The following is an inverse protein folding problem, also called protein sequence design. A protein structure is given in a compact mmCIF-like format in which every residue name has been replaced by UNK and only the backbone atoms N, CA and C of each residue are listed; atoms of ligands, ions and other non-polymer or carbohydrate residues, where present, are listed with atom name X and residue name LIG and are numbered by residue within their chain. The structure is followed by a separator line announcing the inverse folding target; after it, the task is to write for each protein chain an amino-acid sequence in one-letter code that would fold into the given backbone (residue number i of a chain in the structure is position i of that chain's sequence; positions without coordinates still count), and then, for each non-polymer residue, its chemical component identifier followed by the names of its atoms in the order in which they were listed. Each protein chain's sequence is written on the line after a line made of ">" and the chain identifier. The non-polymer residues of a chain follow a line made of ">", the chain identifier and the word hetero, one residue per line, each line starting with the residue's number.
data_IF_850013718175
#
_entry.id   IF_850013718175
#
_cell.length_a   1.000
_cell.length_b   1.000
_cell.length_c   1.000
_cell.angle_alpha   90.00
_cell.angle_beta   90.00
_cell.angle_gamma   90.00
#
_symmetry.space_group_name_H-M   'P 1'
#
loop_
_entity.id
_entity.type
_entity.pdbx_description
1 polymer ?
#
# COMPACT_ATOMS: atom_id res chain seq x y z
N UNK A 1 -5.32 19.81 -11.18
CA UNK A 1 -4.23 19.40 -11.21
C UNK A 1 -2.72 19.01 -10.47
N UNK A 2 -2.27 17.88 -9.79
CA UNK A 2 -1.56 17.95 -9.28
C UNK A 2 -0.90 16.57 -8.65
N UNK A 3 -2.22 15.67 -8.04
CA UNK A 3 -1.89 14.30 -8.11
C UNK A 3 -0.90 13.35 -8.68
N UNK A 4 -0.67 13.27 -9.83
CA UNK A 4 0.20 12.72 -10.15
C UNK A 4 1.64 12.69 -10.04
N UNK A 5 2.09 13.58 -9.17
CA UNK A 5 3.21 13.91 -9.11
C UNK A 5 4.03 13.09 -7.97
N UNK A 6 3.11 12.58 -7.14
CA UNK A 6 3.30 11.98 -5.73
C UNK A 6 3.56 10.78 -6.03
N UNK A 7 2.63 9.76 -6.38
CA UNK A 7 2.48 8.31 -6.72
C UNK A 7 3.36 8.18 -7.11
N UNK A 8 4.25 8.54 -8.60
CA UNK A 8 5.11 8.10 -9.26
C UNK A 8 6.59 8.89 -8.21
N UNK A 9 6.34 9.22 -7.62
CA UNK A 9 7.45 9.60 -6.35
C UNK A 9 7.32 8.67 -5.35
N UNK A 10 6.51 7.92 -4.48
CA UNK A 10 6.27 6.88 -4.04
C UNK A 10 6.86 5.74 -4.23
N UNK A 11 6.63 5.28 -5.47
CA UNK A 11 7.20 3.90 -6.01
C UNK A 11 8.38 3.90 -6.64
N UNK A 12 9.30 5.43 -6.20
CA UNK A 12 11.07 5.57 -6.55
C UNK A 12 11.82 5.61 -5.43
N UNK A 13 11.22 5.79 -4.48
CA UNK A 13 12.06 5.41 -2.61
C UNK A 13 11.61 4.43 -2.16
N UNK A 14 12.75 3.36 -1.69
CA UNK A 14 12.39 2.37 -0.64
C UNK A 14 12.61 2.84 0.32
N UNK A 15 12.06 3.33 1.45
CA UNK A 15 12.45 3.67 2.93
C UNK A 15 12.46 2.13 3.82
N UNK A 16 13.07 2.16 4.77
CA UNK A 16 13.49 0.94 5.17
C UNK A 16 13.23 1.38 6.75
N UNK A 17 12.59 1.56 7.94
CA UNK A 17 12.51 1.88 9.00
C UNK A 17 12.99 0.72 10.03
N UNK A 18 14.39 0.53 10.02
CA UNK A 18 15.23 -0.05 11.17
C UNK A 18 16.17 0.57 11.54
N UNK A 19 16.36 0.36 12.94
CA UNK A 19 17.79 0.28 13.42
C UNK A 19 19.27 -0.55 12.98
N UNK A 20 19.97 -0.06 11.91
CA UNK A 20 20.94 -0.90 11.60
C UNK A 20 21.96 -1.86 11.99
N UNK A 21 22.06 -1.41 13.38
CA UNK A 21 22.69 -1.54 14.44
C UNK A 21 22.22 -1.97 16.03
N UNK A 22 22.39 -3.54 16.64
CA UNK A 22 22.27 -4.00 17.90
C UNK A 22 22.74 -2.86 18.88
N UNK A 23 24.03 -2.91 19.24
CA UNK A 23 24.90 -1.96 19.52
C UNK A 23 25.31 -0.96 19.04
N UNK A 24 26.02 0.42 19.48
CA UNK A 24 26.47 1.35 19.48
C UNK A 24 28.12 1.21 18.90
N UNK A 25 28.77 -0.20 20.25
CA UNK A 25 30.22 -0.53 19.37
C UNK A 25 30.52 -1.06 18.14
N UNK A 26 29.50 -1.65 17.94
CA UNK A 26 29.28 -2.32 16.38
C UNK A 26 29.28 -1.00 15.27
N UNK A 27 28.22 0.08 15.40
CA UNK A 27 28.19 1.07 14.52
C UNK A 27 29.58 2.00 14.80
N UNK A 28 30.11 2.43 15.82
CA UNK A 28 31.60 2.88 15.70
C UNK A 28 32.72 2.03 15.21
N UNK A 29 33.00 0.38 15.21
CA UNK A 29 33.63 -0.07 14.72
C UNK A 29 33.27 -0.06 13.54
N UNK A 30 32.07 -0.49 12.89
CA UNK A 30 31.84 -0.22 10.81
C UNK A 30 32.55 1.33 10.51
N UNK A 31 32.50 1.90 11.69
CA UNK A 31 32.55 3.88 11.21
C UNK A 31 34.08 3.83 10.76
N UNK A 32 34.90 3.11 11.92
CA UNK A 32 36.35 3.01 11.46
C UNK A 32 36.76 2.71 10.65
N UNK A 33 36.66 0.79 10.24
CA UNK A 33 36.73 0.10 9.20
C UNK A 33 36.08 0.98 8.02
N UNK A 34 34.93 1.40 7.73
CA UNK A 34 34.86 2.25 6.52
C UNK A 34 35.90 3.31 6.03
N UNK A 35 36.06 4.42 6.98
CA UNK A 35 36.86 5.05 6.99
C UNK A 35 37.87 4.90 6.54
N UNK A 36 38.65 4.14 6.89
CA UNK A 36 40.18 3.53 6.50
C UNK A 36 39.82 2.51 5.37
N UNK A 37 38.54 1.72 5.19
CA UNK A 37 38.67 1.11 3.83
C UNK A 37 37.54 1.14 3.20
N UNK A 38 38.01 1.61 1.77
CA UNK A 38 36.42 2.20 1.60
C UNK A 38 36.81 2.22 -0.68
N UNK A 39 35.72 1.63 -1.13
CA UNK A 39 35.40 1.94 -2.85
C UNK A 39 35.97 0.64 -3.36
N UNK A 40 36.34 -0.55 -2.93
CA UNK A 40 36.41 -1.65 -3.06
C UNK A 40 35.17 -2.75 -3.56
N UNK A 41 34.68 -3.15 -2.60
CA UNK A 41 33.18 -3.98 -3.14
C UNK A 41 32.36 -3.30 -4.21
N UNK A 42 32.13 -2.08 -4.11
CA UNK A 42 31.38 -2.02 -5.55
C UNK A 42 32.45 -2.19 -6.99
N UNK A 43 33.51 -2.43 -6.56
CA UNK A 43 34.30 -2.37 -8.34
C UNK A 43 34.36 -3.80 -8.37
N UNK A 44 34.36 -4.61 -7.15
CA UNK A 44 34.51 -5.83 -7.64
C UNK A 44 32.92 -6.31 -8.25
N UNK A 45 32.15 -5.97 -7.67
CA UNK A 45 31.11 -5.75 -8.27
C UNK A 45 30.55 -5.85 -9.21
N UNK A 46 31.02 -4.52 -9.75
CA UNK A 46 30.65 -4.33 -10.88
C UNK A 46 31.61 -5.09 -12.06
N UNK A 47 32.58 -5.58 -11.53
CA UNK A 47 33.40 -6.63 -12.31
C UNK A 47 33.39 -8.05 -12.36
N UNK A 48 32.46 -8.27 -11.60
CA UNK A 48 31.88 -9.75 -11.99
C UNK A 48 30.31 -9.56 -12.36
N UNK A 49 29.11 -8.72 -12.60
CA UNK A 49 28.58 -8.45 -13.29
C UNK A 49 28.98 -8.34 -14.71
N UNK A 50 29.91 -8.15 -15.51
CA UNK A 50 30.54 -8.49 -16.54
C UNK A 50 30.62 -9.42 -17.39
N UNK A 51 30.51 -11.25 -16.02
CA UNK A 51 30.62 -11.82 -16.41
C UNK A 51 29.42 -12.87 -17.32
N UNK A 52 28.43 -12.40 -17.12
CA UNK A 52 26.92 -12.97 -17.53
C UNK A 52 26.52 -11.77 -18.77
N UNK A 53 25.74 -11.59 -19.47
CA UNK A 53 24.85 -10.89 -20.79
C UNK A 53 23.71 -9.96 -19.59
N UNK A 54 23.12 -9.47 -20.10
CA UNK A 54 22.24 -8.61 -19.40
C UNK A 54 20.84 -9.22 -19.22
N UNK A 55 20.59 -10.52 -20.87
CA UNK A 55 19.34 -11.60 -20.89
C UNK A 55 19.25 -12.04 -19.70
N UNK A 56 20.59 -12.70 -19.42
CA UNK A 56 20.84 -13.79 -18.28
C UNK A 56 20.24 -12.90 -16.46
N UNK A 57 20.51 -11.85 -16.23
CA UNK A 57 20.31 -10.93 -15.66
C UNK A 57 19.03 -10.58 -15.60
N UNK A 58 18.41 -9.98 -16.57
CA UNK A 58 17.01 -9.85 -16.64
C UNK A 58 15.80 -11.61 -16.90
N UNK A 59 16.57 -12.77 -16.65
CA UNK A 59 15.69 -13.60 -16.55
C UNK A 59 15.97 -13.84 -14.99
N UNK A 60 17.54 -14.00 -14.08
CA UNK A 60 17.09 -13.66 -12.81
C UNK A 60 16.15 -13.11 -11.98
N UNK A 61 16.19 -11.58 -13.05
CA UNK A 61 15.21 -10.60 -12.30
C UNK A 61 13.83 -11.00 -12.02
N UNK A 62 13.43 -11.44 -13.07
CA UNK A 62 11.80 -11.99 -13.45
C UNK A 62 11.35 -12.98 -12.46
N UNK A 63 12.60 -13.65 -12.53
CA UNK A 63 12.18 -15.21 -11.24
C UNK A 63 12.45 -14.88 -9.49
N UNK A 64 12.97 -13.87 -9.56
CA UNK A 64 13.07 -13.27 -8.03
C UNK A 64 11.82 -12.11 -7.60
N UNK A 65 11.24 -11.20 -8.97
CA UNK A 65 10.33 -10.66 -8.90
C UNK A 65 9.12 -11.31 -8.68
N UNK A 66 9.13 -12.05 -9.41
CA UNK A 66 7.61 -13.41 -9.55
C UNK A 66 7.55 -13.92 -8.26
N UNK A 67 8.81 -14.93 -7.55
CA UNK A 67 8.19 -14.94 -6.35
C UNK A 67 7.99 -13.68 -4.89
N UNK A 68 9.01 -12.87 -5.44
CA UNK A 68 8.67 -11.25 -4.17
C UNK A 68 7.24 -11.05 -4.86
N UNK A 69 6.42 -10.88 -5.71
CA UNK A 69 5.50 -10.35 -6.00
C UNK A 69 4.37 -11.41 -5.92
N UNK A 70 4.63 -12.45 -6.05
CA UNK A 70 3.76 -13.48 -5.22
C UNK A 70 3.62 -13.43 -3.49
N UNK A 71 4.67 -13.19 -2.95
CA UNK A 71 4.54 -12.99 -1.58
C UNK A 71 3.78 -11.89 -1.48
N UNK A 72 3.88 -10.59 -2.32
CA UNK A 72 3.90 -9.45 -1.57
C UNK A 72 2.53 -8.99 -1.46
N UNK A 73 1.61 -9.60 -2.18
CA UNK A 73 -0.17 -9.41 -2.42
C UNK A 73 -0.09 -8.27 -2.76
N UNK A 74 0.50 -7.28 -3.78
CA UNK A 74 0.30 -6.48 -4.24
C UNK A 74 0.76 -5.06 -4.03
N UNK A 75 1.82 -5.21 -2.69
CA UNK A 75 2.70 -4.34 -2.48
C UNK A 75 3.56 -3.65 -3.08
N UNK A 76 3.07 -1.95 -3.32
CA UNK A 76 3.21 -1.12 -4.42
C UNK A 76 4.94 -1.15 -4.47
N UNK A 77 5.77 -1.45 -3.09
CA UNK A 77 7.15 -1.55 -3.28
C UNK A 77 7.57 -3.07 -3.77
N UNK A 78 6.57 -3.90 -4.23
CA UNK A 78 7.27 -5.54 -4.76
C UNK A 78 8.25 -5.53 -5.65
N UNK A 79 7.87 -4.50 -6.79
CA UNK A 79 9.60 -4.55 -7.70
C UNK A 79 10.33 -4.07 -6.91
N UNK A 80 10.86 -2.84 -6.28
CA UNK A 80 11.67 -2.24 -5.86
C UNK A 80 12.35 -3.62 -4.85
N UNK A 81 11.64 -4.06 -3.93
CA UNK A 81 12.23 -4.88 -3.20
C UNK A 81 12.91 -6.33 -3.94
N UNK A 82 12.49 -6.79 -4.67
CA UNK A 82 12.89 -7.81 -5.96
C UNK A 82 14.40 -7.20 -6.05
N UNK A 83 14.09 -6.05 -7.01
CA UNK A 83 15.65 -5.24 -7.77
C UNK A 83 16.30 -5.67 -6.37
N UNK A 84 16.25 -5.40 -4.64
CA UNK A 84 17.29 -4.91 -3.86
C UNK A 84 17.49 -6.49 -3.56
N UNK A 85 16.56 -7.16 -3.41
CA UNK A 85 16.56 -8.76 -3.11
C UNK A 85 17.82 -9.41 -4.06
N UNK A 86 17.43 -9.18 -5.76
CA UNK A 86 18.69 -9.46 -6.73
C UNK A 86 19.55 -9.40 -6.01
N UNK A 87 19.76 -8.07 -6.38
CA UNK A 87 21.42 -7.08 -5.84
C UNK A 87 21.95 -7.82 -4.25
N UNK A 88 21.45 -8.08 -3.72
CA UNK A 88 21.52 -8.56 -2.27
C UNK A 88 22.19 -9.96 -2.85
N UNK A 89 21.59 -10.65 -3.32
CA UNK A 89 22.03 -12.16 -3.55
C UNK A 89 23.28 -11.66 -4.15
N UNK A 90 23.24 -11.36 -5.36
CA UNK A 90 24.35 -10.99 -6.25
C UNK A 90 25.53 -10.48 -5.55
N UNK A 91 25.40 -9.41 -4.51
CA UNK A 91 26.76 -9.17 -3.77
C UNK A 91 26.98 -10.04 -2.89
N UNK A 92 26.05 -11.07 -1.89
CA UNK A 92 26.80 -12.19 -1.53
C UNK A 92 27.82 -13.25 -1.92
N UNK A 93 26.79 -13.49 -3.22
CA UNK A 93 27.49 -14.58 -3.87
C UNK A 93 28.96 -13.88 -4.30
N UNK A 94 28.97 -13.09 -5.34
CA UNK A 94 30.42 -12.06 -5.69
C UNK A 94 31.18 -11.54 -4.56
N UNK A 95 30.67 -10.87 -3.75
CA UNK A 95 31.81 -10.00 -2.44
C UNK A 95 31.88 -10.61 -1.31
N UNK A 96 30.81 -10.76 -0.67
CA UNK A 96 30.76 -11.43 0.77
C UNK A 96 31.06 -12.69 1.25
N UNK A 97 30.36 -13.77 0.63
CA UNK A 97 31.14 -14.82 0.51
C UNK A 97 31.56 -15.43 -1.12
N UNK A 98 32.39 -15.41 -1.29
CA UNK A 98 32.73 -15.73 -3.02
C UNK A 98 32.54 -17.70 -2.91
N UNK A 99 32.15 -18.35 -3.66
CA UNK A 99 32.28 -19.93 -3.85
C UNK A 99 31.14 -20.38 -2.84
N UNK A 100 30.31 -19.44 -2.16
CA UNK A 100 29.03 -19.94 -1.89
C UNK A 100 28.02 -20.56 -2.58
N UNK A 101 27.20 -21.40 -2.35
CA UNK A 101 25.92 -21.77 -3.22
C UNK A 101 24.86 -20.87 -3.65
N UNK A 102 24.65 -20.31 -4.84
CA UNK A 102 24.11 -19.34 -5.64
C UNK A 102 22.04 -19.73 -4.73
N UNK A 103 21.70 -21.26 -4.11
CA UNK A 103 20.73 -21.02 -3.93
C UNK A 103 20.73 -20.55 -2.23
N UNK A 104 21.75 -20.75 -1.79
CA UNK A 104 21.56 -20.20 -0.64
C UNK A 104 22.25 -18.92 -0.28
N UNK A 105 22.34 -18.00 -1.41
CA UNK A 105 22.52 -16.40 -1.36
C UNK A 105 20.94 -16.33 -1.86
N UNK A 106 20.22 -16.35 -2.56
CA UNK A 106 18.70 -16.75 -3.06
C UNK A 106 18.13 -16.10 -1.88
N UNK A 107 18.16 -17.39 -0.97
CA UNK A 107 17.39 -17.67 0.16
C UNK A 107 17.49 -16.63 1.19
N UNK A 108 18.64 -16.13 1.27
CA UNK A 108 19.11 -15.63 2.43
C UNK A 108 18.51 -13.98 2.27
N UNK A 109 18.70 -13.44 0.19
CA UNK A 109 17.66 -12.59 -0.27
C UNK A 109 16.69 -11.91 0.09
N UNK A 110 15.80 -13.69 0.09
CA UNK A 110 14.47 -13.72 -0.05
C UNK A 110 14.13 -13.54 1.11
N UNK A 111 14.50 -14.06 2.45
CA UNK A 111 14.68 -13.47 3.76
C UNK A 111 14.65 -12.16 4.02
N UNK A 112 15.57 -11.37 3.35
CA UNK A 112 16.00 -9.93 3.34
C UNK A 112 14.72 -9.26 3.10
N UNK A 113 13.97 -9.68 1.75
CA UNK A 113 12.70 -9.32 1.03
C UNK A 113 11.39 -9.58 2.02
N UNK A 114 11.13 -10.23 2.05
CA UNK A 114 10.31 -10.07 3.54
C UNK A 114 10.42 -9.34 4.54
N UNK A 115 11.68 -9.12 4.57
CA UNK A 115 11.71 -8.15 6.02
C UNK A 115 11.58 -7.04 5.42
N UNK A 116 12.11 -6.62 4.40
CA UNK A 116 11.74 -5.42 3.51
C UNK A 116 10.44 -5.27 3.68
N UNK A 117 9.38 -5.95 2.65
CA UNK A 117 8.08 -5.74 2.65
C UNK A 117 7.01 -5.26 3.92
N UNK A 118 7.73 -5.82 4.65
CA UNK A 118 7.06 -5.43 6.28
C UNK A 118 7.46 -4.16 7.05
N UNK A 119 8.34 -3.77 6.29
CA UNK A 119 9.60 -2.45 7.15
C UNK A 119 9.59 -1.38 6.31
N UNK A 120 8.95 -1.47 4.94
CA UNK A 120 9.06 -0.47 3.56
C UNK A 120 7.99 0.46 3.99
N UNK A 121 8.17 1.63 4.23
CA UNK A 121 7.23 2.51 4.22
C UNK A 121 6.33 3.05 2.52
N UNK A 122 5.29 2.05 2.87
CA UNK A 122 4.43 1.95 1.64
C UNK A 122 3.40 1.23 2.31
N UNK A 123 2.97 0.33 3.46
CA UNK A 123 2.05 -0.50 4.13
C UNK A 123 1.24 0.87 4.76
N UNK A 124 1.98 2.00 4.73
CA UNK A 124 0.95 3.66 5.26
C UNK A 124 0.09 3.95 4.05
N UNK A 125 -0.07 3.44 3.13
CA UNK A 125 -0.92 3.82 2.02
C UNK A 125 -1.97 2.95 2.48
N UNK A 126 -1.57 1.62 2.24
CA UNK A 126 -2.96 1.06 2.67
C UNK A 126 -3.61 1.13 3.79
N UNK A 127 -2.68 0.95 4.93
CA UNK A 127 -2.89 1.45 6.20
C UNK A 127 -3.95 2.66 6.53
N UNK A 128 -3.56 4.01 6.15
CA UNK A 128 -4.00 5.41 5.77
C UNK A 128 -5.12 5.00 4.92
N UNK A 129 -5.47 4.67 4.08
CA UNK A 129 -6.55 4.37 2.92
C UNK A 129 -7.75 3.77 3.89
N UNK A 130 -7.37 2.34 4.22
CA UNK A 130 -8.16 1.75 5.96
C UNK A 130 -8.48 2.63 7.24
N UNK A 131 -7.45 3.24 7.13
CA UNK A 131 -7.66 4.41 8.65
C UNK A 131 -8.75 5.53 8.15
N UNK A 132 -9.11 6.05 6.89
CA UNK A 132 -9.60 7.20 6.07
C UNK A 132 -10.59 6.09 6.05
N UNK A 133 -11.18 4.88 5.37
CA UNK A 133 -12.44 4.35 5.45
C UNK A 133 -13.11 3.98 7.05
N UNK A 134 -12.04 3.67 7.80
CA UNK A 134 -12.71 3.43 9.03
C UNK A 134 -13.42 4.66 9.75
N UNK A 135 -12.30 5.70 9.80
CA UNK A 135 -12.81 7.28 9.94
C UNK A 135 -14.40 7.69 9.11
N UNK A 136 -14.34 7.12 8.12
CA UNK A 136 -15.87 7.38 7.13
C UNK A 136 -17.21 6.66 8.14
N UNK A 137 -16.62 5.63 8.39
CA UNK A 137 -17.87 5.03 9.01
C UNK A 137 -17.86 5.02 10.21
N UNK A 138 -16.93 5.57 11.03
CA UNK A 138 -17.22 6.44 12.48
C UNK A 138 -18.06 7.33 12.44
N UNK A 139 -17.73 8.21 11.44
CA UNK A 139 -18.13 9.41 11.64
C UNK A 139 -19.53 9.31 10.85
N UNK A 140 -19.92 8.56 9.70
CA UNK A 140 -21.64 8.25 9.99
C UNK A 140 -22.18 7.88 10.62
N UNK A 141 -22.16 7.18 11.55
CA UNK A 141 -22.83 6.75 13.17
C UNK A 141 -22.60 7.41 13.88
N UNK A 142 -21.58 8.50 14.09
CA UNK A 142 -21.25 9.45 14.78
C UNK A 142 -22.38 10.50 14.69
N UNK A 143 -22.33 10.71 13.01
CA UNK A 143 -23.36 11.90 12.56
C UNK A 143 -24.62 11.45 12.55
N UNK A 144 -25.25 10.21 13.11
CA UNK A 144 -26.61 9.31 12.05
C UNK A 144 -27.60 10.89 11.80
N UNK A 145 -27.86 11.29 12.69
CA UNK A 145 -29.20 12.80 13.09
C UNK A 145 -29.07 13.29 11.68
N UNK A 146 -28.13 13.76 11.33
CA UNK A 146 -27.83 14.35 10.16
C UNK A 146 -28.47 14.11 8.73
N UNK A 147 -28.87 12.61 9.11
CA UNK A 147 -29.06 12.08 7.64
C UNK A 147 -30.53 11.39 7.90
N UNK A 148 -31.34 11.85 8.84
CA UNK A 148 -32.28 11.44 9.16
C UNK A 148 -33.37 12.48 8.66
N UNK A 149 -34.55 11.64 8.38
CA UNK A 149 -36.07 12.86 7.94
C UNK A 149 -36.08 14.00 8.79
N UNK A 150 -36.15 14.01 10.56
CA UNK A 150 -36.25 14.78 10.82
C UNK A 150 -35.03 15.68 11.20
N UNK A 151 -34.20 15.28 10.71
CA UNK A 151 -32.77 16.59 10.62
C UNK A 151 -32.92 18.07 10.84
N UNK A 152 -34.05 18.39 9.54
CA UNK A 152 -34.16 20.20 9.35
C UNK A 152 -35.11 20.38 10.49
N UNK A 153 -36.31 19.46 10.53
CA UNK A 153 -36.77 20.03 12.13
C UNK A 153 -36.88 19.95 13.44
N UNK A 154 -35.62 19.58 13.88
CA UNK A 154 -34.47 19.32 14.63
C UNK A 154 -33.39 20.66 14.69
N UNK A 155 -33.70 21.15 13.64
CA UNK A 155 -33.22 22.50 13.72
C UNK A 155 -31.77 22.27 13.26
N UNK A 156 -31.27 21.09 12.38
CA UNK A 156 -30.32 20.16 12.23
C UNK A 156 -29.51 20.62 10.63
N UNK A 157 -28.35 20.76 10.12
CA UNK A 157 -28.55 20.60 8.80
C UNK A 157 -27.95 19.11 8.33
N UNK A 158 -28.83 19.35 6.93
CA UNK A 158 -29.22 18.03 6.37
C UNK A 158 -28.02 17.57 5.48
N UNK A 159 -27.22 16.70 5.83
CA UNK A 159 -25.81 15.82 5.29
C UNK A 159 -26.12 14.92 4.30
N UNK A 160 -27.41 14.56 4.12
CA UNK A 160 -27.61 13.12 3.52
C UNK A 160 -28.87 12.89 4.04
N UNK A 161 -28.99 11.25 3.34
CA UNK A 161 -30.10 10.40 3.99
C UNK A 161 -29.65 8.60 4.24
N UNK A 162 -30.24 8.34 4.61
CA UNK A 162 -30.57 7.08 4.65
C UNK A 162 -31.57 5.90 3.70
N UNK A 163 -31.14 5.41 3.60
CA UNK A 163 -32.27 4.48 2.72
C UNK A 163 -31.83 3.26 2.62
N UNK A 164 -33.11 2.25 3.03
CA UNK A 164 -33.36 0.80 3.41
C UNK A 164 -33.30 0.45 1.53
N UNK A 165 -32.75 -0.69 1.50
CA UNK A 165 -32.35 -1.18 0.12
C UNK A 165 -34.22 -2.19 0.15
N UNK A 166 -34.81 -2.08 -1.26
CA UNK A 166 -36.35 -2.26 -1.59
C UNK A 166 -36.15 -4.10 -1.96
N UNK A 167 -34.86 -4.45 -2.53
CA UNK A 167 -34.49 -6.33 -2.95
C UNK A 167 -33.62 -7.10 -1.94
N UNK A 168 -32.80 -6.24 -1.07
CA UNK A 168 -32.36 -6.78 -0.10
C UNK A 168 -32.19 -6.12 1.33
N UNK A 169 -31.98 -7.19 2.33
CA UNK A 169 -31.88 -6.40 3.86
C UNK A 169 -30.23 -5.12 3.82
N UNK A 170 -30.50 -4.48 4.58
CA UNK A 170 -29.43 -3.43 4.60
C UNK A 170 -29.65 -1.95 4.06
N UNK A 171 -29.19 -1.03 4.13
CA UNK A 171 -29.11 0.16 3.63
C UNK A 171 -27.94 0.77 2.91
N UNK A 172 -28.17 2.02 2.44
CA UNK A 172 -26.91 2.82 2.17
C UNK A 172 -27.04 4.50 2.43
N UNK A 173 -26.28 4.72 2.79
CA UNK A 173 -25.86 6.17 2.99
C UNK A 173 -25.92 7.26 1.82
N UNK A 174 -26.83 8.03 1.67
CA UNK A 174 -26.13 9.02 0.69
C UNK A 174 -25.86 10.17 1.24
N UNK A 175 -24.39 10.54 1.37
CA UNK A 175 -24.07 11.71 1.65
C UNK A 175 -23.49 12.64 0.70
N UNK A 176 -23.84 13.87 1.07
CA UNK A 176 -23.48 14.96 0.14
C UNK A 176 -22.16 15.22 0.11
N UNK A 177 -21.94 15.50 -0.68
CA UNK A 177 -20.62 15.34 -1.44
C UNK A 177 -19.33 16.62 -0.96
N UNK A 178 -19.95 17.56 -0.36
CA UNK A 178 -19.63 18.87 -0.21
C UNK A 178 -19.31 18.61 1.72
N UNK A 179 -19.77 18.17 2.32
CA UNK A 179 -19.70 17.40 3.52
C UNK A 179 -18.55 16.73 3.69
N UNK A 180 -18.61 15.39 2.84
CA UNK A 180 -17.73 14.47 2.61
C UNK A 180 -16.15 14.75 2.40
N UNK A 181 -16.08 15.73 1.80
CA UNK A 181 -14.89 16.61 1.83
C UNK A 181 -13.94 17.54 2.84
N UNK A 182 -15.42 18.07 3.68
CA UNK A 182 -14.92 18.86 4.88
C UNK A 182 -14.94 17.68 5.73
N UNK A 183 -15.65 16.73 5.96
CA UNK A 183 -14.87 15.93 7.10
C UNK A 183 -13.74 15.13 6.64
N UNK A 184 -13.00 14.77 5.40
CA UNK A 184 -12.13 14.16 5.06
C UNK A 184 -10.89 15.00 5.36
N UNK A 185 -11.03 16.09 4.79
CA UNK A 185 -9.84 17.38 4.55
C UNK A 185 -10.33 17.98 6.37
N UNK A 186 -10.77 17.67 7.25
CA UNK A 186 -11.09 17.99 8.44
C UNK A 186 -10.18 16.98 9.64
N UNK A 187 -10.28 15.96 8.68
CA UNK A 187 -9.12 14.78 9.35
C UNK A 187 -8.07 14.23 8.85
N UNK A 188 -7.83 15.08 8.58
CA UNK A 188 -6.36 15.33 7.30
C UNK A 188 -6.46 13.78 6.28
N UNK A 189 -7.64 13.28 5.93
CA UNK A 189 -7.51 12.05 4.64
C UNK A 189 -7.78 13.10 3.11
N UNK A 190 -7.43 12.29 2.82
CA UNK A 190 -7.22 12.42 0.58
C UNK A 190 -8.58 12.06 0.28
N UNK A 191 -9.66 12.93 0.06
CA UNK A 191 -10.58 12.62 -0.70
C UNK A 191 -10.74 11.66 -1.59
N UNK A 192 -9.42 11.76 -2.61
CA UNK A 192 -9.82 11.12 -3.94
C UNK A 192 -9.27 9.83 -4.05
N UNK A 193 -7.86 9.32 -2.70
CA UNK A 193 -7.55 8.64 -3.19
C UNK A 193 -8.50 7.42 -1.83
N UNK A 194 -9.50 8.21 -0.76
CA UNK A 194 -9.96 7.27 -0.19
C UNK A 194 -11.24 6.35 -0.52
N UNK A 195 -12.31 7.43 -1.39
CA UNK A 195 -13.25 7.63 -2.56
C UNK A 195 -12.65 6.05 -3.75
N UNK A 196 -11.81 6.28 -3.85
CA UNK A 196 -11.23 5.34 -4.92
C UNK A 196 -10.86 4.02 -4.14
N UNK A 197 -10.54 3.98 -3.09
CA UNK A 197 -9.94 2.89 -2.49
C UNK A 197 -11.34 1.78 -2.24
N UNK A 198 -12.32 2.83 -1.71
CA UNK A 198 -13.82 2.66 -1.35
C UNK A 198 -14.26 2.11 -2.53
N UNK A 199 -14.37 2.68 -4.16
CA UNK A 199 -14.65 2.62 -5.02
C UNK A 199 -14.13 0.42 -5.51
N UNK A 200 -13.17 0.70 -5.16
CA UNK A 200 -12.15 -0.67 -5.67
C UNK A 200 -12.99 -1.67 -4.64
N UNK A 201 -12.87 -1.50 -3.36
CA UNK A 201 -13.41 -2.55 -2.69
C UNK A 201 -15.04 -2.52 -2.75
N UNK A 202 -15.71 -2.10 -3.13
CA UNK A 202 -16.94 -2.12 -3.91
C UNK A 202 -17.96 -1.43 -2.75
N UNK A 203 -17.94 -0.62 -2.06
CA UNK A 203 -18.54 0.19 -1.10
C UNK A 203 -19.27 1.25 -1.38
N UNK A 204 -18.68 1.80 -2.35
CA UNK A 204 -19.54 2.89 -3.22
C UNK A 204 -20.43 2.08 -3.87
N UNK A 205 -21.36 2.75 -3.96
CA UNK A 205 -22.70 2.17 -5.36
C UNK A 205 -22.41 2.82 -6.38
N UNK A 206 -22.21 2.04 -7.69
CA UNK A 206 -21.67 2.67 -8.75
C UNK A 206 -22.91 3.80 -9.31
N UNK A 207 -22.68 4.87 -9.96
CA UNK A 207 -23.86 5.71 -10.31
C UNK A 207 -23.36 6.70 -11.46
N UNK A 208 -24.26 7.01 -12.26
CA UNK A 208 -24.23 7.77 -13.88
C UNK A 208 -23.86 9.22 -13.79
N UNK A 209 -23.09 9.75 -12.10
CA UNK A 209 -22.58 10.84 -11.60
C UNK A 209 -21.47 10.95 -12.60
N UNK A 210 -20.44 12.00 -11.85
CA UNK A 210 -19.19 12.35 -12.29
C UNK A 210 -17.86 11.88 -11.73
N UNK A 211 -17.50 10.59 -11.96
CA UNK A 211 -16.44 10.36 -10.89
C UNK A 211 -17.06 9.78 -9.91
N UNK A 212 -16.63 9.65 -8.52
CA UNK A 212 -17.21 9.05 -7.50
C UNK A 212 -18.96 9.28 -6.35
N UNK A 213 -19.54 10.09 -7.25
CA UNK A 213 -20.42 10.64 -7.35
C UNK A 213 -21.82 10.87 -7.83
N UNK A 214 -23.20 10.79 -7.29
CA UNK A 214 -24.36 10.27 -8.24
C UNK A 214 -25.28 11.66 -7.78
N UNK A 215 -26.20 12.22 -8.79
CA UNK A 215 -27.47 13.19 -8.13
C UNK A 215 -28.38 12.78 -7.36
N UNK A 216 -28.75 13.22 -6.59
CA UNK A 216 -30.30 12.48 -5.86
C UNK A 216 -30.84 13.78 -5.65
N UNK A 217 -31.91 13.56 -5.53
CA UNK A 217 -32.86 14.45 -5.01
C UNK A 217 -33.33 14.70 -3.79
N UNK A 218 -32.96 16.22 -3.43
CA UNK A 218 -33.55 16.73 -1.97
C UNK A 218 -34.41 17.93 -2.00
N UNK A 219 -35.50 17.67 -1.27
CA UNK A 219 -36.75 18.77 -1.58
C UNK A 219 -36.72 19.18 -3.12
N UNK A 220 -36.74 20.48 -3.85
CA UNK A 220 -36.74 20.90 -5.15
C UNK A 220 -35.56 21.03 -5.46
N UNK A 221 -34.33 20.66 -5.07
CA UNK A 221 -33.16 20.31 -5.58
C UNK A 221 -32.52 18.88 -5.88
N UNK A 222 -31.26 19.21 -6.56
CA UNK A 222 -30.58 17.60 -6.80
C UNK A 222 -29.18 18.36 -6.20
N UNK A 223 -28.55 17.48 -5.53
CA UNK A 223 -27.91 17.43 -4.71
C UNK A 223 -26.53 16.24 -5.05
N UNK A 224 -25.27 16.35 -5.32
CA UNK A 224 -24.05 15.23 -5.72
C UNK A 224 -23.89 14.63 -4.25
N UNK A 225 -23.89 13.61 -4.35
CA UNK A 225 -23.69 12.54 -2.84
C UNK A 225 -22.59 11.80 -3.38
N UNK A 226 -21.82 11.25 -2.36
CA UNK A 226 -20.98 10.03 -2.43
C UNK A 226 -22.15 8.40 -1.91
N UNK A 227 -22.49 7.54 -2.29
CA UNK A 227 -23.39 6.69 -2.12
C UNK A 227 -22.74 5.34 -1.71
N UNK A 228 -22.17 5.22 -0.30
CA UNK A 228 -21.78 4.01 0.55
C UNK A 228 -23.04 2.92 0.70
N UNK A 229 -22.55 2.00 0.52
CA UNK A 229 -23.50 0.79 0.90
C UNK A 229 -22.60 0.18 2.27
N UNK A 230 -23.00 0.14 3.41
CA UNK A 230 -23.28 -0.27 4.60
C UNK A 230 -22.60 -1.44 4.72
N UNK A 231 -23.72 -2.62 4.18
CA UNK A 231 -22.98 -4.36 4.21
C UNK A 231 -21.47 -4.16 4.10
N UNK A 232 -21.39 -3.67 2.49
CA UNK A 232 -20.00 -3.91 1.87
C UNK A 232 -18.91 -3.01 2.52
N UNK A 233 -19.22 -1.71 3.49
CA UNK A 233 -18.49 -1.15 4.33
C UNK A 233 -18.30 -1.88 5.89
N UNK A 234 -18.96 -2.15 6.30
CA UNK A 234 -19.28 -3.25 7.37
C UNK A 234 -17.78 -4.36 6.88
N UNK A 235 -18.05 -5.14 5.86
CA UNK A 235 -17.77 -6.43 5.46
C UNK A 235 -15.95 -6.59 4.98
N UNK A 236 -15.41 -4.89 4.56
CA UNK A 236 -14.28 -4.75 4.01
C UNK A 236 -13.75 -4.44 5.23
N UNK A 237 -14.07 -3.59 6.65
CA UNK A 237 -13.46 -3.66 7.72
C UNK A 237 -13.19 -4.59 8.85
N UNK A 238 -14.00 -5.44 8.37
CA UNK A 238 -14.00 -6.94 9.16
C UNK A 238 -12.66 -8.18 8.38
N UNK A 239 -12.38 -7.84 6.94
CA UNK A 239 -11.75 -8.61 6.25
C UNK A 239 -10.22 -8.19 6.65
N UNK A 240 -10.32 -6.14 7.29
CA UNK A 240 -8.80 -5.65 7.26
C UNK A 240 -8.04 -6.05 8.66
N UNK A 241 -9.27 -6.83 9.29
CA UNK A 241 -8.38 -7.28 10.55
C UNK A 241 -7.75 -8.31 10.50
N UNK A 242 -7.95 -9.49 9.92
CA UNK A 242 -7.07 -10.27 9.42
C UNK A 242 -5.67 -11.03 8.62
N UNK A 243 -4.84 -11.24 9.61
CA UNK A 243 -3.46 -11.78 9.18
C UNK A 243 -2.92 -13.12 8.11
N UNK A 244 -2.14 -12.75 7.68
CA UNK A 244 -2.17 -13.16 6.27
C UNK A 244 -0.93 -14.60 6.34
N UNK A 245 -1.07 -15.09 5.01
CA UNK A 245 -0.47 -16.46 4.95
C UNK A 245 0.76 -17.21 4.29
N UNK A 246 1.38 -17.82 4.45
CA UNK A 246 2.89 -18.68 3.92
C UNK A 246 3.15 -19.06 3.16
N UNK A 247 3.85 -18.80 2.11
CA UNK A 247 4.39 -19.58 1.33
C UNK A 247 5.85 -19.53 0.55
N UNK A 248 6.66 -20.70 0.22
CA UNK A 248 8.35 -20.52 0.02
C UNK A 248 8.27 -20.71 -1.55
N UNK A 249 9.25 -20.03 -2.27
CA UNK A 249 9.77 -20.43 -3.82
C UNK A 249 10.24 -21.90 -4.49
N UNK A 250 10.42 -21.83 -5.95
CA UNK A 250 11.22 -22.90 -6.34
C UNK A 250 12.39 -22.64 -6.91
N UNK A 251 13.35 -23.20 -6.72
CA UNK A 251 14.62 -23.39 -7.35
C UNK A 251 15.51 -23.16 -8.20
N UNK A 252 15.87 -22.01 -8.85
CA UNK A 252 16.38 -22.42 -10.24
C UNK A 252 17.88 -21.68 -10.66
N UNK A 253 18.22 -22.03 -11.47
CA UNK A 253 19.77 -22.05 -11.31
C UNK A 253 20.59 -21.21 -11.15
N UNK A 254 21.75 -21.18 -10.49
CA UNK A 254 22.58 -19.99 -10.19
C UNK A 254 23.69 -19.17 -11.50
N UNK A 255 24.47 -17.77 -11.08
CA UNK A 255 25.34 -17.61 -11.71
C UNK A 255 26.26 -18.11 -11.85
N UNK A 256 27.56 -17.35 -12.67
CA UNK A 256 29.12 -17.76 -13.09
C UNK A 256 30.10 -16.63 -12.52
#
# INVERSE_FOLDING_TARGET
>A
MGSSTQQGAANRTLELCAEPFEDVRAAQAMHHLVSAQHGTAGRAYVAALRRNDAAFYAGQFSSVRDAVCAAAGGHPQADNVALLALADALAQFYVFAPGSDWAACLEGAMLMARWALVNATGTDGGDTDVKAIQFVAEWLVRNRLHFESSAEMDRLERWGSVEQYRDRPGFCWWVFSSVLDQALGGANFDRQKTLRRMADEGVLLPGSGRGFTRQKRFGDSRVYCVCVDNAALEAMLERSAGAPPAVAPSQGGGPC
#
